data_IF_726986118806
#
_entry.id   IF_726986118806
#
_cell.length_a   1.000
_cell.length_b   1.000
_cell.length_c   1.000
_cell.angle_alpha   90.00
_cell.angle_beta   90.00
_cell.angle_gamma   90.00
#
_symmetry.space_group_name_H-M   'P 1'
#
loop_
_entity.id
_entity.type
_entity.pdbx_description
1 polymer ?
#
# COMPACT_ATOMS: atom_id res chain seq x y z
N UNK A 1 16.04 -7.03 5.56
CA UNK A 1 15.42 -6.47 6.34
C UNK A 1 14.12 -7.28 6.01
N UNK A 2 14.06 -8.52 7.14
CA UNK A 2 12.40 -9.30 6.70
C UNK A 2 11.16 -8.63 7.23
N UNK A 3 11.55 -7.71 8.46
CA UNK A 3 10.16 -6.72 8.87
C UNK A 3 9.59 -6.19 7.71
N UNK A 4 10.57 -5.25 7.15
CA UNK A 4 9.93 -4.39 6.13
C UNK A 4 9.50 -5.06 4.95
N UNK A 5 9.98 -5.96 4.72
CA UNK A 5 9.63 -6.89 3.37
C UNK A 5 8.62 -7.29 3.64
N UNK A 6 8.15 -7.81 5.12
CA UNK A 6 6.59 -8.68 4.97
C UNK A 6 5.78 -7.24 5.16
N UNK A 7 5.81 -6.47 5.39
CA UNK A 7 5.04 -5.38 5.67
C UNK A 7 4.80 -4.70 4.36
N UNK A 8 5.66 -4.63 3.14
CA UNK A 8 5.36 -4.22 2.25
C UNK A 8 4.46 -5.57 1.27
N UNK A 9 4.81 -6.61 1.90
CA UNK A 9 4.03 -7.68 1.16
C UNK A 9 2.27 -7.76 1.38
N UNK A 10 2.49 -7.58 2.88
CA UNK A 10 1.30 -7.05 3.22
C UNK A 10 0.27 -6.03 2.88
N UNK A 11 1.11 -5.21 2.34
CA UNK A 11 0.45 -3.85 1.76
C UNK A 11 0.01 -4.62 0.33
N UNK A 12 0.78 -4.33 -0.02
CA UNK A 12 0.39 -5.52 -1.55
C UNK A 12 -0.50 -6.15 -1.62
N UNK A 13 -1.01 -7.03 -0.48
CA UNK A 13 -2.13 -8.54 -0.44
C UNK A 13 -3.21 -6.94 -0.05
N UNK A 14 -3.13 -6.26 0.51
CA UNK A 14 -4.37 -5.51 1.18
C UNK A 14 -4.38 -4.96 -0.35
N UNK A 15 -3.66 -4.63 -1.59
CA UNK A 15 -4.23 -3.72 -2.40
C UNK A 15 -5.23 -4.64 -3.04
N UNK A 16 -4.60 -5.62 -3.33
CA UNK A 16 -5.01 -6.94 -4.42
C UNK A 16 -6.45 -6.99 -3.88
N UNK A 17 -6.65 -7.20 -2.31
CA UNK A 17 -8.27 -7.09 -1.45
C UNK A 17 -9.20 -6.20 -1.51
N UNK A 18 -8.47 -5.13 -1.55
CA UNK A 18 -9.82 -3.58 -2.20
C UNK A 18 -9.98 -3.73 -3.57
N UNK A 19 -8.85 -3.77 -4.14
CA UNK A 19 -9.35 -4.36 -5.90
C UNK A 19 -10.57 -4.87 -5.85
N UNK A 20 -10.10 -6.50 -4.87
CA UNK A 20 -11.56 -7.34 -5.70
C UNK A 20 -12.54 -6.99 -4.79
N UNK A 21 -12.74 -6.17 -3.65
CA UNK A 21 -13.84 -5.50 -3.11
C UNK A 21 -14.51 -4.98 -4.42
N UNK A 22 -13.97 -3.75 -5.06
CA UNK A 22 -14.49 -2.99 -5.74
C UNK A 22 -15.30 -4.27 -6.78
N UNK A 23 -14.65 -4.82 -7.26
CA UNK A 23 -15.02 -6.05 -8.44
C UNK A 23 -16.18 -6.65 -8.13
N UNK A 24 -16.19 -7.01 -6.70
CA UNK A 24 -17.40 -8.42 -6.11
C UNK A 24 -18.56 -6.82 -5.90
N UNK A 25 -18.07 -5.88 -5.40
CA UNK A 25 -19.29 -4.96 -5.07
C UNK A 25 -20.02 -3.72 -6.32
N UNK A 26 -19.17 -4.12 -7.49
CA UNK A 26 -19.45 -3.73 -8.55
C UNK A 26 -19.59 -2.33 -8.13
N UNK A 27 -18.07 -1.70 -7.99
CA UNK A 27 -17.69 -0.47 -7.66
C UNK A 27 -17.40 0.16 -9.19
N UNK A 28 -18.98 1.41 -9.40
CA UNK A 28 -18.38 2.27 -10.41
C UNK A 28 -17.70 3.46 -10.74
N UNK A 29 -16.81 4.40 -11.68
CA UNK A 29 -15.73 5.47 -11.39
C UNK A 29 -16.47 6.23 -10.36
N UNK A 30 -18.35 6.52 -10.46
CA UNK A 30 -18.98 7.62 -10.56
C UNK A 30 -19.34 7.14 -8.74
N UNK A 31 -19.01 6.25 -8.35
CA UNK A 31 -19.51 5.94 -6.81
C UNK A 31 -18.85 6.01 -6.15
N UNK A 32 -19.42 6.44 -4.55
CA UNK A 32 -18.57 7.07 -3.75
C UNK A 32 -17.36 5.69 -2.93
N UNK A 33 -18.36 4.60 -3.42
CA UNK A 33 -17.68 3.67 -2.95
C UNK A 33 -16.27 3.22 -3.61
N UNK A 34 -16.42 3.59 -4.72
CA UNK A 34 -15.04 3.42 -6.25
C UNK A 34 -13.84 4.93 -5.61
N UNK A 35 -14.71 6.01 -5.31
CA UNK A 35 -13.77 6.78 -4.45
C UNK A 35 -13.28 6.50 -3.33
N UNK A 36 -13.79 6.00 -2.42
CA UNK A 36 -13.55 5.41 -1.12
C UNK A 36 -12.23 4.59 -1.39
N UNK A 37 -12.43 3.51 -2.45
CA UNK A 37 -11.51 2.36 -2.48
C UNK A 37 -10.49 2.79 -3.71
N UNK A 38 -10.57 3.79 -4.45
CA UNK A 38 -9.53 4.59 -4.89
C UNK A 38 -8.41 5.14 -3.83
N UNK A 39 -9.09 6.63 -2.70
CA UNK A 39 -8.18 6.76 -2.21
C UNK A 39 -7.72 5.84 -0.96
N UNK A 40 -8.01 4.59 -0.64
CA UNK A 40 -7.19 3.52 0.43
C UNK A 40 -6.56 3.10 -0.46
N UNK A 41 -6.36 2.86 -1.69
CA UNK A 41 -5.28 2.50 -2.73
C UNK A 41 -4.33 3.86 -2.93
N UNK A 42 -4.65 4.64 -2.76
CA UNK A 42 -3.85 5.82 -3.16
C UNK A 42 -2.45 5.62 -1.65
N UNK A 43 -3.38 5.56 -0.58
CA UNK A 43 -2.64 5.44 0.74
C UNK A 43 -1.68 4.48 0.80
N UNK A 44 -2.25 3.09 0.26
CA UNK A 44 -1.49 2.32 0.68
C UNK A 44 0.17 2.29 -0.48
N UNK A 45 -0.37 2.73 -1.48
CA UNK A 45 0.76 2.91 -2.76
C UNK A 45 1.43 3.94 -1.98
N UNK A 46 1.01 5.08 -1.44
CA UNK A 46 1.92 6.36 -0.40
C UNK A 46 3.16 5.39 0.60
N UNK A 47 2.17 4.23 1.39
CA UNK A 47 3.08 3.81 2.44
C UNK A 47 3.90 3.38 1.92
N UNK A 48 3.99 2.39 0.71
CA UNK A 48 4.90 1.23 0.00
C UNK A 48 5.75 1.98 -0.36
N UNK A 49 5.70 3.41 -0.95
CA UNK A 49 7.01 4.11 -1.30
C UNK A 49 7.29 4.64 -0.06
N UNK A 50 6.72 4.91 1.08
CA UNK A 50 7.84 5.90 2.38
C UNK A 50 8.63 4.18 2.65
N UNK A 51 7.97 3.11 2.91
CA UNK A 51 8.79 2.12 3.40
C UNK A 51 9.60 1.71 2.53
N UNK A 52 9.62 1.62 1.37
CA UNK A 52 11.18 1.64 0.26
C UNK A 52 11.78 2.53 0.49
N UNK A 53 11.37 4.03 1.13
CA UNK A 53 12.67 4.68 1.29
C UNK A 53 13.11 4.42 2.63
N UNK A 54 12.52 3.95 3.76
CA UNK A 54 12.88 3.80 4.84
C UNK A 54 14.23 2.31 5.26
N UNK A 55 13.62 1.71 4.02
CA UNK A 55 14.12 0.24 3.40
C UNK A 55 15.92 0.55 3.25
N UNK A 56 16.25 1.82 2.62
CA UNK A 56 17.14 2.10 1.95
C UNK A 56 17.97 2.95 2.70
N UNK A 57 17.46 3.72 3.71
CA UNK A 57 18.11 4.28 4.94
C UNK A 57 18.40 3.10 5.32
N UNK A 58 18.33 2.27 5.98
CA UNK A 58 18.84 1.21 6.71
C UNK A 58 19.94 0.37 5.77
N UNK A 59 19.53 0.49 4.62
CA UNK A 59 20.81 -0.88 3.88
C UNK A 59 21.69 0.50 3.94
N UNK A 60 21.56 1.69 4.10
CA UNK A 60 22.52 2.70 3.97
C UNK A 60 23.78 2.73 5.76
N UNK A 61 22.93 2.28 6.53
CA UNK A 61 23.12 2.40 7.74
C UNK A 61 22.80 3.76 8.58
N UNK A 62 21.74 4.19 7.35
CA UNK A 62 21.19 5.63 7.66
C UNK A 62 20.83 5.72 9.21
N UNK A 63 19.63 4.72 9.36
CA UNK A 63 19.02 4.32 10.86
C UNK A 63 19.99 5.25 11.91
N UNK A 64 21.28 5.14 12.49
CA UNK A 64 22.30 5.64 13.35
C UNK A 64 22.39 7.15 13.45
N UNK A 65 21.91 7.69 12.02
CA UNK A 65 22.50 9.05 11.81
C UNK A 65 21.64 10.05 12.36
#
# INVERSE_FOLDING_TARGET
MAMLSSITSQLEELGHRITEMAERYGATPDSALASELFGAERGLIGARRSLDRARKYLAQGGAES
#
